data_IF_379319430156
#
_entry.id   IF_379319430156
#
_cell.length_a   1.000
_cell.length_b   1.000
_cell.length_c   1.000
_cell.angle_alpha   90.00
_cell.angle_beta   90.00
_cell.angle_gamma   90.00
#
_symmetry.space_group_name_H-M   'P 1'
#
loop_
_entity.id
_entity.type
_entity.pdbx_description
1 polymer ?
#
# COMPACT_ATOMS: atom_id res chain seq x y z
N UNK A 1 -9.69 -15.41 12.57
CA UNK A 1 -10.48 -14.11 11.98
C UNK A 1 -9.57 -12.94 11.68
N UNK A 2 -9.82 -12.38 11.20
CA UNK A 2 -8.99 -11.05 10.43
C UNK A 2 -10.07 -10.10 10.69
N UNK A 3 -9.40 -9.02 10.74
CA UNK A 3 -9.82 -7.30 11.10
C UNK A 3 -9.83 -6.77 9.90
N UNK A 4 -10.42 -6.35 8.77
CA UNK A 4 -9.94 -5.62 7.58
C UNK A 4 -10.06 -4.29 8.11
N UNK A 5 -8.85 -3.54 8.39
CA UNK A 5 -8.76 -1.85 8.63
C UNK A 5 -8.30 -1.48 8.02
N UNK A 6 -9.09 -0.39 7.75
CA UNK A 6 -9.32 0.59 6.18
C UNK A 6 -9.12 1.94 6.92
N UNK A 7 -7.75 2.98 6.60
CA UNK A 7 -8.00 4.30 6.51
C UNK A 7 -7.93 5.06 5.33
N UNK A 8 -8.67 5.95 5.63
CA UNK A 8 -9.41 6.57 4.51
C UNK A 8 -9.47 8.60 4.56
N UNK A 9 -9.18 9.18 3.89
CA UNK A 9 -9.30 10.66 4.07
C UNK A 9 -10.08 11.20 2.91
N UNK A 10 -9.94 11.32 1.74
CA UNK A 10 -10.81 11.77 0.23
C UNK A 10 -10.77 11.36 -1.04
N UNK A 11 -10.06 10.08 -0.94
CA UNK A 11 -10.38 8.81 -1.48
C UNK A 11 -11.22 8.14 -1.98
N UNK A 12 -12.18 8.82 -2.46
CA UNK A 12 -13.86 7.91 -2.61
C UNK A 12 -13.38 7.07 -3.81
N UNK A 13 -12.84 7.14 -4.65
CA UNK A 13 -12.60 6.08 -5.99
C UNK A 13 -11.98 5.01 -5.74
N UNK A 14 -10.77 4.78 -4.90
CA UNK A 14 -9.75 4.18 -4.73
C UNK A 14 -10.59 3.56 -3.14
N UNK A 15 -11.15 3.73 -2.05
CA UNK A 15 -11.82 3.52 -0.97
C UNK A 15 -12.82 2.22 -2.26
N UNK A 16 -13.46 2.62 -2.93
CA UNK A 16 -14.66 2.15 -3.65
C UNK A 16 -13.81 0.73 -4.59
N UNK A 17 -12.48 0.95 -4.84
CA UNK A 17 -11.93 -0.29 -5.50
C UNK A 17 -11.88 -1.40 -4.63
N UNK A 18 -10.85 -0.84 -3.55
CA UNK A 18 -10.83 -1.68 -2.55
C UNK A 18 -11.52 -2.37 -1.76
N UNK A 19 -13.02 -1.84 -1.37
CA UNK A 19 -13.62 -2.48 -0.69
C UNK A 19 -14.37 -3.56 -1.84
N UNK A 20 -14.22 -3.51 -2.91
CA UNK A 20 -14.43 -4.43 -4.06
C UNK A 20 -13.73 -5.66 -4.54
N UNK A 21 -12.36 -5.02 -3.35
CA UNK A 21 -11.37 -6.31 -3.95
C UNK A 21 -10.98 -6.94 -2.51
N UNK A 22 -11.76 -6.93 -1.68
CA UNK A 22 -11.25 -7.98 -0.18
C UNK A 22 -13.30 -8.40 -0.32
N UNK A 23 -12.31 -9.52 0.67
CA UNK A 23 -13.42 -11.08 0.23
C UNK A 23 -13.29 -11.62 2.13
N UNK A 24 -14.06 -10.31 2.91
CA UNK A 24 -14.15 -11.03 4.60
C UNK A 24 -15.01 -11.94 4.24
N UNK A 25 -14.33 -13.01 5.24
CA UNK A 25 -15.57 -13.98 5.32
C UNK A 25 -16.46 -13.59 6.71
N UNK A 26 -17.97 -14.54 6.44
CA UNK A 26 -18.42 -13.96 8.04
C UNK A 26 -18.11 -14.01 9.16
N UNK A 27 -16.96 -14.65 9.53
CA UNK A 27 -15.73 -14.42 10.88
C UNK A 27 -15.11 -13.11 10.93
N UNK A 28 -14.84 -13.00 9.99
CA UNK A 28 -14.46 -11.56 9.72
C UNK A 28 -15.01 -10.28 10.16
N UNK A 29 -14.22 -9.03 9.89
CA UNK A 29 -15.18 -7.92 10.50
C UNK A 29 -14.17 -6.76 9.54
N UNK A 30 -15.38 -6.13 8.96
CA UNK A 30 -14.68 -4.56 8.44
C UNK A 30 -14.55 -3.30 9.17
N UNK A 31 -13.29 -2.71 9.49
CA UNK A 31 -13.43 -1.63 10.17
C UNK A 31 -13.05 -0.29 9.23
N UNK A 32 -13.59 0.97 9.17
CA UNK A 32 -13.20 1.71 8.53
C UNK A 32 -13.15 3.11 9.21
N UNK A 33 -11.76 3.61 8.94
CA UNK A 33 -11.59 5.01 10.04
C UNK A 33 -11.57 5.84 8.38
N UNK A 34 -12.07 7.21 8.97
CA UNK A 34 -11.92 8.61 8.19
C UNK A 34 -11.29 9.36 8.68
N UNK A 35 -10.80 10.63 7.93
CA UNK A 35 -10.21 11.77 8.57
C UNK A 35 -11.46 12.68 8.91
N UNK A 36 -11.87 13.14 9.78
CA UNK A 36 -13.12 14.38 9.64
C UNK A 36 -12.62 15.18 9.56
N UNK A 37 -11.56 15.63 9.39
CA UNK A 37 -11.15 17.09 8.85
C UNK A 37 -11.05 17.58 7.74
N UNK A 38 -10.78 16.19 6.52
CA UNK A 38 -10.85 16.13 5.29
C UNK A 38 -11.78 15.26 4.51
N UNK A 39 -12.48 14.42 4.70
CA UNK A 39 -13.52 13.23 4.42
C UNK A 39 -14.57 14.29 3.76
N UNK A 40 -14.52 13.77 2.57
CA UNK A 40 -15.66 14.41 1.73
C UNK A 40 -16.95 13.65 1.82
N UNK A 41 -18.52 14.39 0.93
CA UNK A 41 -19.28 13.81 1.18
C UNK A 41 -19.58 12.56 -0.12
N UNK A 42 -18.76 12.45 -1.39
CA UNK A 42 -18.19 11.03 -2.06
C UNK A 42 -17.46 9.73 -1.03
N UNK A 43 -16.82 10.28 -0.15
CA UNK A 43 -16.18 9.47 0.61
C UNK A 43 -17.26 8.70 1.26
N UNK A 44 -17.96 9.34 1.99
CA UNK A 44 -19.03 8.92 2.81
C UNK A 44 -20.62 8.45 2.52
N UNK A 45 -20.83 8.79 1.14
CA UNK A 45 -21.67 7.94 0.41
C UNK A 45 -21.20 6.68 0.04
N UNK A 46 -19.71 6.23 -0.22
CA UNK A 46 -18.98 4.77 -0.51
C UNK A 46 -18.96 4.11 0.70
N UNK A 47 -18.82 5.06 2.13
CA UNK A 47 -18.98 4.19 3.10
C UNK A 47 -20.53 3.53 3.40
N UNK A 48 -21.54 4.48 3.31
CA UNK A 48 -22.82 3.80 3.56
C UNK A 48 -22.95 3.01 2.66
N UNK A 49 -22.99 3.07 1.19
CA UNK A 49 -23.74 1.89 0.28
C UNK A 49 -22.55 0.85 0.80
N UNK A 50 -21.43 0.87 1.38
CA UNK A 50 -20.99 -0.68 1.81
C UNK A 50 -21.36 -0.98 3.07
N UNK A 51 -21.83 -0.06 4.18
CA UNK A 51 -22.73 -0.69 5.31
C UNK A 51 -23.85 -1.27 5.12
N UNK A 52 -24.48 -0.28 4.01
CA UNK A 52 -26.03 -0.83 3.60
C UNK A 52 -25.93 -2.43 3.41
N UNK A 53 -24.84 -3.40 2.74
CA UNK A 53 -24.30 -4.54 2.36
C UNK A 53 -23.83 -5.43 3.25
N UNK A 54 -22.90 -4.65 4.23
CA UNK A 54 -22.39 -5.30 5.17
C UNK A 54 -22.61 -4.77 6.43
N UNK A 55 -23.91 -5.08 6.95
CA UNK A 55 -24.07 -4.54 8.45
C UNK A 55 -23.10 -4.60 9.57
N UNK A 56 -22.19 -5.33 9.49
CA UNK A 56 -21.45 -5.36 10.45
C UNK A 56 -20.34 -5.00 10.52
N UNK A 57 -20.15 -3.81 9.41
CA UNK A 57 -18.70 -3.22 9.41
C UNK A 57 -18.90 -2.12 10.35
N UNK A 58 -17.43 -1.77 10.85
CA UNK A 58 -17.56 -0.48 12.43
C UNK A 58 -17.16 0.85 11.51
N UNK A 59 -17.69 1.60 11.72
CA UNK A 59 -17.57 3.19 10.87
C UNK A 59 -17.26 4.08 12.23
N UNK A 60 -15.78 4.59 11.77
CA UNK A 60 -15.42 6.02 13.29
C UNK A 60 -14.34 6.61 12.16
N UNK A 61 -15.03 7.72 12.75
CA UNK A 61 -14.48 9.42 12.45
C UNK A 61 -13.39 9.88 13.47
N UNK A 62 -12.50 9.71 13.01
CA UNK A 62 -10.65 10.48 13.47
C UNK A 62 -10.69 11.63 13.14
N UNK A 63 -10.54 12.79 13.99
CA UNK A 63 -9.32 13.99 13.17
C UNK A 63 -7.92 13.12 13.28
N UNK A 64 -7.22 13.88 12.13
CA UNK A 64 -6.26 13.48 11.60
C UNK A 64 -5.14 14.88 12.58
N UNK A 65 -4.18 14.46 12.95
CA UNK A 65 -3.62 15.49 14.12
C UNK A 65 -1.81 16.23 12.91
N UNK A 66 -1.91 15.21 11.84
CA UNK A 66 -0.21 14.97 11.32
C UNK A 66 0.57 13.76 12.24
N UNK A 67 0.32 12.81 12.88
CA UNK A 67 0.33 12.08 13.40
C UNK A 67 0.08 10.39 13.08
N UNK A 68 0.35 9.84 11.79
CA UNK A 68 -0.17 8.84 11.27
C UNK A 68 0.04 7.24 11.93
N UNK A 69 1.33 7.35 12.76
CA UNK A 69 1.28 6.44 14.20
C UNK A 69 0.05 6.23 14.69
N UNK A 70 -0.08 7.46 15.36
CA UNK A 70 -1.42 7.77 16.71
C UNK A 70 -2.65 7.38 15.77
N UNK A 71 -2.96 7.63 14.42
CA UNK A 71 -4.27 7.46 13.45
C UNK A 71 -4.33 6.38 13.56
N UNK A 72 -3.43 5.56 13.33
CA UNK A 72 -3.72 4.28 12.59
C UNK A 72 -3.40 3.30 14.04
N UNK A 73 -3.17 3.79 15.45
CA UNK A 73 -3.17 2.78 16.44
C UNK A 73 -4.89 3.29 17.19
N UNK A 74 -5.32 4.44 16.72
CA UNK A 74 -6.74 4.53 17.09
C UNK A 74 -7.33 3.34 16.06
N UNK A 75 -7.26 3.33 14.81
CA UNK A 75 -8.07 2.28 14.28
C UNK A 75 -7.63 1.39 14.76
N UNK A 76 -6.69 0.67 15.00
CA UNK A 76 -6.30 -0.45 15.31
C UNK A 76 -7.29 -0.69 16.67
N UNK A 77 -7.34 0.23 17.47
CA UNK A 77 -8.12 -0.29 19.11
C UNK A 77 -9.18 -0.46 18.72
N UNK A 78 -10.17 -0.41 17.68
CA UNK A 78 -11.44 -0.65 17.20
C UNK A 78 -11.54 -2.15 16.65
N UNK A 79 -10.37 -2.91 16.29
CA UNK A 79 -10.47 -4.57 15.94
C UNK A 79 -10.59 -5.60 16.61
N UNK A 80 -11.08 -6.04 16.68
CA UNK A 80 -11.65 -7.50 17.63
C UNK A 80 -10.78 -8.88 17.25
N UNK A 81 -10.82 -9.17 16.20
CA UNK A 81 -9.98 -10.21 15.46
C UNK A 81 -8.44 -10.39 15.73
N UNK A 82 -8.35 -11.77 15.89
CA UNK A 82 -7.13 -12.14 15.73
C UNK A 82 -5.67 -11.43 15.06
N UNK A 83 -6.33 -11.01 14.02
CA UNK A 83 -5.19 -10.59 12.53
C UNK A 83 -5.48 -9.32 12.28
N UNK A 84 -4.94 -8.45 11.95
CA UNK A 84 -4.99 -6.90 11.82
C UNK A 84 -4.66 -7.02 10.00
N UNK A 85 -5.44 -6.82 8.91
CA UNK A 85 -5.18 -6.48 7.62
C UNK A 85 -5.65 -5.10 7.42
N UNK A 86 -4.33 -4.67 7.81
CA UNK A 86 -4.57 -2.45 7.81
C UNK A 86 -4.19 -2.58 6.10
N UNK A 87 -4.85 -1.88 5.60
CA UNK A 87 -4.80 -1.05 4.35
C UNK A 87 -4.90 0.29 4.21
N UNK A 88 -4.63 0.98 3.29
CA UNK A 88 -4.83 2.61 3.01
C UNK A 88 -5.42 2.62 2.05
N UNK A 89 -6.72 3.50 1.74
CA UNK A 89 -7.34 3.53 1.25
C UNK A 89 -7.02 3.24 -0.39
N UNK A 90 -6.49 3.99 -0.72
CA UNK A 90 -5.45 4.09 -1.66
C UNK A 90 -4.44 2.93 -2.31
N UNK A 91 -4.92 1.82 -1.45
CA UNK A 91 -4.37 0.19 -1.87
C UNK A 91 -5.39 -0.88 -2.14
N UNK A 92 -4.75 -1.46 -2.62
CA UNK A 92 -5.46 -3.03 -3.08
C UNK A 92 -5.04 -3.98 -2.91
N UNK A 93 -5.29 -5.66 -3.12
CA UNK A 93 -4.63 -6.98 -2.53
C UNK A 93 -5.10 -7.49 -3.97
N UNK A 94 -3.97 -7.58 -4.55
CA UNK A 94 -4.08 -9.11 -5.58
C UNK A 94 -5.20 -9.62 -5.57
N UNK A 95 -6.18 -10.44 -6.44
CA UNK A 95 -7.16 -11.18 -6.43
C UNK A 95 -6.26 -12.59 -5.46
N UNK A 96 -5.66 -12.68 -5.74
CA UNK A 96 -5.00 -13.92 -5.41
C UNK A 96 -4.87 -13.73 -3.98
N UNK A 97 -3.90 -12.68 -3.50
CA UNK A 97 -3.73 -12.65 -2.18
C UNK A 97 -5.28 -12.14 -0.84
N UNK A 98 -6.18 -11.48 -1.97
CA UNK A 98 -7.40 -11.53 -1.25
C UNK A 98 -8.09 -12.94 -0.76
N UNK A 99 -8.00 -13.66 -1.93
CA UNK A 99 -9.22 -14.98 -1.83
C UNK A 99 -8.00 -15.73 -0.46
N UNK A 100 -7.10 -15.99 -0.49
CA UNK A 100 -6.06 -16.67 0.17
C UNK A 100 -5.48 -16.28 1.25
N UNK A 101 -5.60 -15.16 1.60
CA UNK A 101 -5.39 -14.61 2.99
C UNK A 101 -5.21 -15.56 4.54
N UNK A 102 -6.88 -15.82 4.25
CA UNK A 102 -6.57 -16.51 5.48
C UNK A 102 -5.83 -18.02 5.43
N UNK A 103 -5.64 -18.43 4.48
CA UNK A 103 -4.55 -19.79 3.96
C UNK A 103 -3.11 -19.17 4.27
N UNK A 104 -2.81 -18.18 3.80
CA UNK A 104 -1.96 -17.55 4.02
C UNK A 104 -1.24 -17.86 5.77
N UNK A 105 -2.09 -17.09 6.28
CA UNK A 105 -1.90 -16.78 7.61
C UNK A 105 -1.80 -18.85 8.83
N UNK A 106 -2.72 -19.51 8.07
CA UNK A 106 -2.71 -20.42 8.38
C UNK A 106 -1.83 -21.28 8.16
N UNK A 107 -1.20 -21.45 6.94
CA UNK A 107 -0.02 -21.82 6.58
C UNK A 107 1.44 -21.70 7.54
N UNK A 108 1.35 -20.60 8.58
CA UNK A 108 2.23 -20.22 9.00
C UNK A 108 2.47 -20.57 10.11
N UNK A 109 3.81 -20.28 11.13
CA UNK A 109 3.20 -21.11 12.85
C UNK A 109 2.35 -20.18 13.24
N UNK A 110 1.66 -20.31 14.57
CA UNK A 110 0.98 -19.55 15.39
C UNK A 110 1.52 -18.53 16.36
N UNK A 111 2.81 -19.11 16.17
CA UNK A 111 3.84 -17.69 17.05
C UNK A 111 4.56 -16.79 15.66
N UNK A 112 3.86 -16.63 14.80
CA UNK A 112 3.99 -15.39 13.42
C UNK A 112 3.29 -14.33 13.85
N UNK A 113 3.91 -13.08 14.29
CA UNK A 113 3.61 -11.91 14.65
C UNK A 113 2.79 -11.10 13.42
N UNK A 114 3.99 -11.15 12.17
CA UNK A 114 3.92 -10.28 11.18
C UNK A 114 4.48 -10.57 9.81
N UNK A 115 3.61 -10.51 9.12
CA UNK A 115 3.83 -10.81 7.58
C UNK A 115 4.01 -9.39 6.78
N UNK A 116 5.15 -9.33 6.21
CA UNK A 116 5.09 -8.40 4.93
C UNK A 116 5.07 -9.30 3.66
N UNK A 117 4.06 -7.93 3.11
CA UNK A 117 3.42 -7.89 2.14
C UNK A 117 4.09 -6.85 0.77
N UNK A 118 4.59 -7.87 -0.24
CA UNK A 118 5.67 -6.31 -1.10
C UNK A 118 3.99 -5.57 -1.90
N UNK A 119 4.40 -4.29 -1.98
CA UNK A 119 3.79 -3.47 -2.52
C UNK A 119 4.37 -2.79 -3.75
N UNK A 120 3.44 -2.62 -5.55
CA UNK A 120 3.84 -2.65 -6.40
C UNK A 120 2.82 -0.98 -6.81
N UNK A 121 4.15 -0.12 -6.29
CA UNK A 121 3.24 1.23 -6.52
C UNK A 121 3.78 1.70 -8.07
N UNK A 122 2.77 2.43 -8.54
CA UNK A 122 2.52 2.56 -10.24
C UNK A 122 2.29 4.43 -10.05
N UNK A 123 3.02 5.36 -10.70
CA UNK A 123 2.60 6.32 -10.82
C UNK A 123 2.43 6.86 -12.64
N UNK A 124 0.96 7.41 -12.58
CA UNK A 124 0.47 8.13 -14.19
C UNK A 124 0.99 9.20 -14.18
N UNK A 125 1.89 9.74 -15.57
CA UNK A 125 2.13 11.05 -15.39
C UNK A 125 3.72 11.15 -15.19
N UNK A 126 4.40 10.38 -14.59
CA UNK A 126 6.09 10.20 -14.66
C UNK A 126 6.68 10.78 -15.72
N UNK A 127 7.76 11.42 -15.34
CA UNK A 127 8.97 11.72 -15.92
C UNK A 127 10.41 11.76 -15.60
N UNK A 128 11.07 11.68 -16.81
CA UNK A 128 12.52 11.64 -15.93
C UNK A 128 13.22 11.94 -15.03
N UNK A 129 12.64 13.73 -15.38
CA UNK A 129 12.68 14.78 -14.16
C UNK A 129 12.13 14.45 -12.74
N UNK A 130 10.83 13.56 -12.76
CA UNK A 130 10.76 12.94 -11.18
C UNK A 130 11.35 12.18 -10.98
N UNK A 131 12.13 11.33 -11.57
CA UNK A 131 12.78 10.05 -11.56
C UNK A 131 14.47 10.33 -10.53
N UNK A 132 14.76 11.65 -11.35
CA UNK A 132 16.07 12.11 -10.91
C UNK A 132 16.05 13.30 -9.64
N UNK A 133 14.48 13.68 -9.67
CA UNK A 133 14.69 15.08 -8.50
C UNK A 133 13.98 13.64 -7.30
N UNK A 134 14.17 12.42 -7.66
CA UNK A 134 13.40 11.49 -6.17
C UNK A 134 14.07 10.47 -6.22
N UNK A 135 15.12 10.38 -7.06
CA UNK A 135 15.94 9.56 -7.07
C UNK A 135 15.47 7.82 -6.87
N UNK A 136 14.24 7.66 -7.65
CA UNK A 136 13.56 6.58 -7.96
C UNK A 136 14.37 5.41 -9.28
N UNK A 137 14.07 4.29 -8.23
CA UNK A 137 14.40 3.08 -9.43
C UNK A 137 13.08 2.72 -10.09
N UNK A 138 12.97 2.67 -11.18
CA UNK A 138 12.23 1.84 -12.15
C UNK A 138 12.40 0.43 -12.67
N UNK A 139 10.98 -0.30 -12.31
CA UNK A 139 10.91 -1.58 -12.29
C UNK A 139 9.69 -1.81 -13.76
N UNK A 140 9.96 -2.54 -14.34
CA UNK A 140 8.58 -2.97 -15.44
C UNK A 140 8.57 -4.60 -15.03
N UNK A 141 7.14 -5.18 -15.57
CA UNK A 141 6.66 -6.40 -15.09
C UNK A 141 7.62 -7.35 -15.21
N UNK A 142 7.91 -7.48 -16.95
CA UNK A 142 9.39 -8.42 -17.22
C UNK A 142 10.71 -7.79 -15.98
N UNK A 143 10.47 -6.99 -15.45
CA UNK A 143 11.59 -6.40 -15.31
C UNK A 143 11.83 -7.74 -13.09
N UNK A 144 10.12 -6.85 -13.12
CA UNK A 144 9.92 -7.63 -11.36
C UNK A 144 9.90 -9.22 -11.50
N UNK A 145 9.25 -10.08 -12.60
CA UNK A 145 9.69 -11.56 -12.80
C UNK A 145 11.18 -11.95 -12.57
N UNK A 146 12.14 -10.89 -12.78
CA UNK A 146 13.59 -11.01 -13.39
C UNK A 146 14.63 -10.57 -12.30
N UNK A 147 14.12 -9.92 -11.50
CA UNK A 147 14.44 -8.77 -10.38
C UNK A 147 15.05 -7.54 -10.83
N UNK A 148 15.08 -7.47 -12.36
CA UNK A 148 15.92 -5.93 -12.62
C UNK A 148 15.34 -4.69 -12.64
N UNK A 149 16.52 -3.86 -12.02
CA UNK A 149 15.87 -2.35 -12.05
C UNK A 149 16.70 -1.77 -13.04
N UNK A 150 16.24 -0.54 -13.52
CA UNK A 150 17.26 0.32 -14.37
C UNK A 150 17.76 1.79 -13.03
N UNK A 151 18.84 1.67 -12.67
CA UNK A 151 19.43 2.37 -11.88
C UNK A 151 20.15 3.94 -12.91
N UNK A 152 20.11 4.97 -12.15
CA UNK A 152 20.99 6.23 -12.40
C UNK A 152 22.48 6.25 -12.66
N UNK A 153 23.01 5.61 -14.26
CA UNK A 153 24.40 6.08 -14.36
C UNK A 153 25.13 6.87 -13.85
N UNK A 154 24.56 8.05 -15.15
CA UNK A 154 25.07 9.41 -15.04
C UNK A 154 24.16 10.22 -15.65
N UNK A 155 24.32 11.31 -15.74
CA UNK A 155 23.42 12.40 -15.90
C UNK A 155 22.47 12.29 -17.43
N UNK A 156 23.62 11.31 -18.63
CA UNK A 156 22.37 10.98 -19.72
C UNK A 156 22.21 9.58 -19.83
N UNK A 157 22.92 8.72 -19.06
CA UNK A 157 22.92 7.29 -18.89
C UNK A 157 22.03 6.58 -17.70
N UNK A 158 21.44 5.88 -18.12
CA UNK A 158 20.90 4.43 -16.93
C UNK A 158 21.51 3.38 -17.19
N UNK A 159 21.76 2.59 -16.34
CA UNK A 159 21.66 1.21 -15.93
C UNK A 159 21.19 0.15 -15.84
N UNK A 160 21.04 -0.61 -16.61
CA UNK A 160 19.90 -1.73 -16.17
C UNK A 160 20.66 -2.69 -15.48
N UNK A 161 20.43 -2.93 -14.04
CA UNK A 161 20.79 -3.84 -13.39
C UNK A 161 20.94 -5.11 -14.05
N UNK A 162 21.90 -6.07 -13.74
CA UNK A 162 21.75 -7.64 -14.53
C UNK A 162 22.24 -7.56 -15.91
N UNK A 163 22.26 -6.79 -16.47
CA UNK A 163 22.59 -6.79 -18.04
C UNK A 163 24.53 -5.43 -18.31
N UNK A 164 24.55 -5.13 -17.30
CA UNK A 164 25.64 -3.91 -17.91
C UNK A 164 25.20 -3.30 -19.10
N UNK A 165 23.95 -3.08 -19.57
CA UNK A 165 23.60 -2.33 -20.62
C UNK A 165 22.83 -1.14 -20.03
N UNK A 166 24.12 0.00 -20.73
CA UNK A 166 23.99 1.43 -20.35
C UNK A 166 22.68 1.89 -22.20
N UNK A 167 21.72 2.32 -21.29
CA UNK A 167 20.83 3.45 -22.39
C UNK A 167 21.01 4.55 -22.15
N UNK A 168 20.75 5.36 -23.38
CA UNK A 168 20.56 6.80 -22.74
C UNK A 168 19.06 7.13 -22.39
N UNK A 169 19.01 8.73 -21.93
CA UNK A 169 18.03 9.20 -22.01
C UNK A 169 16.70 8.81 -22.52
N UNK A 170 17.40 9.26 -23.62
CA UNK A 170 16.02 9.30 -24.73
C UNK A 170 15.42 7.85 -25.18
N UNK A 171 16.20 6.60 -24.96
CA UNK A 171 15.62 5.67 -24.89
C UNK A 171 15.00 5.13 -23.50
N UNK A 172 15.03 5.53 -22.40
CA UNK A 172 14.51 5.24 -21.27
C UNK A 172 12.64 6.21 -21.41
N UNK A 173 13.02 7.52 -22.06
CA UNK A 173 11.78 8.53 -22.08
C UNK A 173 10.67 7.60 -23.61
N UNK A 174 11.48 7.24 -24.45
CA UNK A 174 11.07 6.16 -25.70
C UNK A 174 10.38 4.93 -24.77
N UNK A 175 11.25 4.26 -24.29
CA UNK A 175 10.09 3.13 -23.73
C UNK A 175 9.33 3.19 -22.11
N UNK A 176 9.44 4.33 -21.66
CA UNK A 176 8.10 4.93 -20.90
C UNK A 176 7.29 5.79 -21.45
N UNK A 177 7.20 5.79 -22.82
CA UNK A 177 5.79 6.20 -23.62
C UNK A 177 5.28 5.18 -24.08
N UNK A 178 5.96 4.10 -24.44
CA UNK A 178 5.47 2.99 -25.61
C UNK A 178 5.44 1.71 -24.63
N UNK A 179 6.35 1.66 -23.79
CA UNK A 179 6.17 -0.14 -22.82
C UNK A 179 5.37 0.21 -21.70
N UNK A 180 5.20 1.17 -20.75
CA UNK A 180 4.92 1.45 -19.42
C UNK A 180 3.92 2.44 -19.35
N UNK A 181 2.46 2.61 -19.66
CA UNK A 181 1.72 2.84 -19.70
C UNK A 181 1.68 3.40 -17.71
N UNK A 182 1.85 2.78 -17.04
CA UNK A 182 2.44 2.87 -15.17
C UNK A 182 3.42 2.18 -15.12
N UNK A 183 4.69 2.72 -15.16
CA UNK A 183 5.77 2.31 -14.48
C UNK A 183 6.17 2.28 -12.96
N UNK A 184 6.58 0.67 -12.77
CA UNK A 184 6.81 0.53 -11.41
C UNK A 184 7.68 0.93 -10.33
N UNK A 185 7.12 1.61 -9.51
CA UNK A 185 8.41 2.48 -8.58
C UNK A 185 8.98 1.59 -7.57
N UNK A 186 10.87 1.42 -7.36
CA UNK A 186 10.58 1.18 -6.10
C UNK A 186 10.54 -0.05 -5.89
N UNK A 187 9.98 -0.77 -6.44
CA UNK A 187 9.95 -2.10 -6.15
C UNK A 187 11.20 -3.38 -5.95
N UNK A 188 11.73 -4.28 -4.94
CA UNK A 188 10.32 -4.50 -4.18
C UNK A 188 10.36 -3.40 -2.52
N UNK A 189 8.71 -2.57 -2.46
CA UNK A 189 8.27 -2.27 -1.36
C UNK A 189 7.81 -2.72 -0.26
N UNK A 190 8.26 -3.33 0.55
CA UNK A 190 7.62 -4.45 1.71
C UNK A 190 6.90 -3.52 2.61
N UNK A 191 5.77 -4.10 2.88
CA UNK A 191 4.95 -2.94 2.99
C UNK A 191 4.36 -3.79 4.70
N UNK A 192 4.28 -3.11 5.96
CA UNK A 192 3.89 -4.35 7.47
C UNK A 192 2.26 -3.81 7.52
N UNK A 193 1.45 -5.26 6.90
CA UNK A 193 0.38 -4.85 6.37
C UNK A 193 -0.87 -5.91 7.13
N UNK A 194 -0.24 -7.07 7.49
CA UNK A 194 -0.63 -8.11 8.10
C UNK A 194 -0.24 -8.53 9.28
N UNK A 195 -0.98 -8.18 10.38
CA UNK A 195 -0.25 -8.58 11.84
C UNK A 195 -0.77 -8.83 12.61
N UNK A 196 -0.57 -9.77 14.32
CA UNK A 196 -1.20 -10.42 14.99
C UNK A 196 -2.07 -8.75 16.31
N UNK A 197 -3.13 -8.99 15.69
CA UNK A 197 -3.87 -8.23 17.23
C UNK A 197 -3.46 -8.18 18.42
N UNK A 198 -1.97 -7.15 19.08
CA UNK A 198 -1.36 -7.55 20.38
C UNK A 198 -1.31 -6.11 20.69
N UNK A 199 -1.78 -5.82 22.02
CA UNK A 199 -1.39 -4.56 22.86
C UNK A 199 -0.16 -3.86 22.13
N UNK A 200 1.13 -5.35 22.41
CA UNK A 200 2.74 -4.66 21.97
C UNK A 200 2.87 -4.76 20.86
N UNK A 201 1.95 -4.73 19.46
CA UNK A 201 2.20 -4.70 18.26
C UNK A 201 1.16 -3.16 18.06
N UNK A 202 2.21 -2.21 17.83
CA UNK A 202 1.50 -1.12 17.50
C UNK A 202 2.56 -0.03 16.61
N UNK A 203 1.90 1.28 15.49
CA UNK A 203 2.32 1.76 15.07
C UNK A 203 3.41 2.59 15.53
N UNK A 204 4.54 2.82 14.98
CA UNK A 204 5.84 4.24 15.38
C UNK A 204 5.98 4.49 14.83
N UNK A 205 6.20 6.04 14.78
CA UNK A 205 7.02 7.00 13.94
C UNK A 205 5.99 8.23 13.28
N UNK A 206 6.52 9.62 13.45
CA UNK A 206 4.90 10.63 12.92
C UNK A 206 4.70 10.29 11.64
N UNK A 207 5.56 10.72 10.83
CA UNK A 207 5.79 10.09 9.32
C UNK A 207 6.29 9.26 8.99
N UNK A 208 6.08 8.24 7.86
CA UNK A 208 7.28 6.87 8.10
C UNK A 208 6.91 5.95 9.04
N UNK A 209 5.75 5.99 8.88
CA UNK A 209 5.62 4.91 10.55
C UNK A 209 6.12 3.50 10.24
N UNK A 210 6.26 3.16 11.32
CA UNK A 210 6.22 1.38 10.92
C UNK A 210 5.83 0.56 12.17
N UNK A 211 5.71 -0.97 11.98
CA UNK A 211 4.46 -1.80 12.86
C UNK A 211 6.05 -2.07 13.94
N UNK A 212 6.15 -1.78 15.19
CA UNK A 212 7.18 -2.25 15.98
C UNK A 212 6.43 -3.29 17.07
N UNK A 213 6.79 -4.16 18.36
CA UNK A 213 6.53 -4.84 18.87
C UNK A 213 6.42 -6.61 18.84
N UNK A 214 6.55 -6.58 17.47
CA UNK A 214 6.47 -8.17 16.86
C UNK A 214 7.40 -8.86 16.95
N UNK A 215 7.80 -9.93 17.67
CA UNK A 215 8.76 -10.71 17.95
C UNK A 215 9.23 -11.53 16.81
N UNK A 216 8.28 -12.26 15.54
CA UNK A 216 8.73 -13.10 14.41
C UNK A 216 7.95 -12.59 13.27
N UNK A 217 8.77 -12.25 12.18
CA UNK A 217 8.42 -11.97 11.07
C UNK A 217 8.54 -12.69 10.04
N UNK A 218 7.46 -12.40 8.83
CA UNK A 218 7.76 -13.19 7.80
C UNK A 218 7.46 -12.15 6.63
N UNK A 219 7.59 -12.57 5.46
CA UNK A 219 7.48 -11.76 4.26
C UNK A 219 6.72 -12.75 2.94
N UNK A 220 5.62 -12.35 2.44
CA UNK A 220 5.20 -13.21 1.08
C UNK A 220 6.41 -12.86 0.20
N UNK A 221 6.29 -13.85 -1.10
CA UNK A 221 7.51 -13.92 -2.02
C UNK A 221 6.84 -12.77 -2.73
N UNK A 222 7.79 -12.56 -3.99
CA UNK A 222 8.10 -11.30 -4.82
C UNK A 222 7.19 -11.57 -5.79
N UNK A 223 6.27 -12.16 -6.00
CA UNK A 223 4.94 -12.45 -7.05
C UNK A 223 3.67 -11.60 -6.65
N UNK A 224 3.58 -10.96 -8.18
CA UNK A 224 2.39 -10.19 -8.31
C UNK A 224 1.50 -10.81 -7.74
N UNK A 225 1.05 -11.82 -7.89
CA UNK A 225 0.10 -12.55 -6.71
C UNK A 225 -0.23 -12.41 -5.25
N UNK A 226 1.08 -12.24 -4.96
CA UNK A 226 1.08 -11.92 -3.53
C UNK A 226 1.14 -10.35 -2.57
N UNK A 227 1.06 -9.28 -4.25
CA UNK A 227 1.18 -8.01 -3.74
C UNK A 227 0.12 -7.19 -3.42
N UNK A 228 0.28 -6.02 -3.15
CA UNK A 228 -0.40 -5.15 -2.98
C UNK A 228 -0.11 -3.95 -3.92
N UNK A 229 -1.44 -3.41 -4.78
CA UNK A 229 -1.47 -2.80 -6.00
C UNK A 229 -1.62 -0.96 -5.16
N UNK A 230 -0.76 -0.44 -5.67
CA UNK A 230 -0.59 1.29 -5.24
C UNK A 230 -0.56 2.34 -6.26
N UNK A 231 -1.57 2.12 -7.00
CA UNK A 231 -1.83 3.65 -8.49
C UNK A 231 -1.86 4.81 -7.55
N UNK A 232 -0.65 5.66 -8.15
CA UNK A 232 -0.92 7.29 -8.06
C UNK A 232 -0.92 7.55 -9.03
N UNK A 233 -1.33 9.25 -9.23
CA UNK A 233 -1.21 9.79 -10.55
C UNK A 233 0.06 10.81 -10.05
N UNK A 234 0.64 11.29 -10.81
CA UNK A 234 2.02 12.41 -10.22
C UNK A 234 1.67 13.57 -9.50
N UNK A 235 0.39 14.36 -9.99
CA UNK A 235 -0.18 15.80 -9.40
C UNK A 235 -0.48 14.97 -7.57
N UNK A 236 -0.85 13.70 -7.42
CA UNK A 236 -1.17 13.25 -6.08
C UNK A 236 0.15 12.37 -5.04
N UNK A 237 0.89 12.04 -6.25
CA UNK A 237 2.21 12.55 -5.56
C UNK A 237 3.25 13.51 -4.77
N UNK A 238 3.21 14.50 -5.90
CA UNK A 238 3.77 15.92 -6.02
C UNK A 238 3.33 16.14 -4.30
N UNK A 239 1.70 16.69 -3.95
CA UNK A 239 0.91 16.65 -2.90
C UNK A 239 1.13 16.21 -1.93
N UNK A 240 1.56 14.65 -2.24
CA UNK A 240 2.25 14.40 -0.56
C UNK A 240 3.64 14.52 -0.46
N UNK A 241 4.33 14.52 -1.19
CA UNK A 241 5.50 14.93 -0.57
C UNK A 241 5.84 16.03 -0.02
N UNK A 242 4.86 17.26 -0.60
CA UNK A 242 4.84 18.24 -0.15
C UNK A 242 4.31 18.21 1.00
N UNK A 243 2.91 17.69 1.56
CA UNK A 243 3.07 17.23 2.99
C UNK A 243 3.77 16.95 3.87
N UNK A 244 4.06 16.16 3.61
CA UNK A 244 5.11 15.55 4.31
C UNK A 244 6.72 16.39 5.00
N UNK A 245 6.59 17.33 3.75
CA UNK A 245 7.65 18.42 4.10
C UNK A 245 7.65 19.46 5.11
N UNK A 246 6.14 19.29 5.31
CA UNK A 246 5.25 20.35 6.40
C UNK A 246 5.03 19.49 7.84
N UNK A 247 5.17 18.45 7.69
CA UNK A 247 4.82 17.88 9.07
C UNK A 247 6.09 17.69 9.99
#
# INVERSE_FOLDING_TARGET
MISYLITVCNEHEELDRLLKSIFPKDEDEVVIQYDTNQVTSEVLEVIERYVELNSDTIVHGESFDGDFARYKNVANSLCEKDWIFQLDADEYPSKDLAENITDIIQSNPESLDLIYIPRVNTVDGITIEHIRKWNWNISSDDLIQNHREIEKFDDNFFMLKHFDLVISEKEIQDRLSIMYKEPIINFPDYQARLYRNKDTIQWKGKVHETVVGASTVSRLPLDKVYCLYHPKSIDRQEKQNELYKSL
#
